data_IF_715733446307
#
_entry.id   IF_715733446307
#
_cell.length_a   1.000
_cell.length_b   1.000
_cell.length_c   1.000
_cell.angle_alpha   90.00
_cell.angle_beta   90.00
_cell.angle_gamma   90.00
#
_symmetry.space_group_name_H-M   'P 1'
#
loop_
_entity.id
_entity.type
_entity.pdbx_description
1 polymer ?
#
# COMPACT_ATOMS: atom_id res chain seq x y z
N UNK A 1 4.07 21.40 34.29
CA UNK A 1 2.64 21.29 33.53
C UNK A 1 2.50 20.98 32.21
N UNK A 2 2.39 19.39 32.11
CA UNK A 2 2.89 18.99 30.90
C UNK A 2 1.93 19.85 29.32
N UNK A 3 1.89 20.81 28.65
CA UNK A 3 1.26 21.30 28.14
C UNK A 3 0.71 19.28 27.13
N UNK A 4 -0.14 18.98 27.03
CA UNK A 4 -0.88 17.67 26.58
C UNK A 4 -0.87 18.93 25.06
N UNK A 5 -0.25 18.32 24.04
CA UNK A 5 -0.40 18.42 22.48
C UNK A 5 -1.82 17.87 22.29
N UNK A 6 -2.83 18.88 21.81
CA UNK A 6 -4.04 18.06 21.76
C UNK A 6 -3.98 17.04 20.34
N UNK A 7 -4.04 15.93 20.09
CA UNK A 7 -3.99 15.36 19.03
C UNK A 7 -4.56 15.67 18.06
N UNK A 8 -4.19 15.46 17.17
CA UNK A 8 -5.37 15.94 15.72
C UNK A 8 -6.21 14.83 15.59
N UNK A 9 -7.44 15.13 14.86
CA UNK A 9 -8.70 14.31 14.61
C UNK A 9 -9.08 14.68 13.31
N UNK A 10 -9.89 13.53 12.68
CA UNK A 10 -10.59 13.67 11.22
C UNK A 10 -11.55 13.94 11.60
N UNK A 11 -12.35 15.36 10.59
CA UNK A 11 -13.57 15.87 10.55
C UNK A 11 -14.62 14.93 11.00
N UNK A 12 -14.70 13.66 10.45
CA UNK A 12 -15.50 12.54 10.69
C UNK A 12 -15.06 11.26 10.52
N UNK A 13 -16.13 10.34 9.95
CA UNK A 13 -15.98 9.03 9.73
C UNK A 13 -15.50 8.79 7.77
N UNK A 14 -16.19 9.78 7.12
CA UNK A 14 -15.82 9.69 5.83
C UNK A 14 -14.33 10.62 5.74
N UNK A 15 -13.77 11.62 6.67
CA UNK A 15 -12.17 11.61 6.65
C UNK A 15 -11.41 10.77 6.94
N UNK A 16 -11.55 10.15 7.97
CA UNK A 16 -11.18 8.79 8.21
C UNK A 16 -11.01 7.73 6.96
N UNK A 17 -12.48 7.07 6.55
CA UNK A 17 -12.22 6.53 5.46
C UNK A 17 -11.84 6.66 4.01
N UNK A 18 -11.68 7.80 3.64
CA UNK A 18 -11.17 8.38 2.70
C UNK A 18 -9.77 8.43 2.34
N UNK A 19 -9.21 8.52 4.32
CA UNK A 19 -7.70 8.73 4.46
C UNK A 19 -7.15 7.43 4.20
N UNK A 20 -7.78 6.37 5.18
CA UNK A 20 -7.47 5.09 5.15
C UNK A 20 -7.49 4.12 3.93
N UNK A 21 -8.90 4.50 3.41
CA UNK A 21 -8.45 3.73 1.78
C UNK A 21 -7.60 4.42 1.02
N UNK A 22 -7.36 5.79 1.03
CA UNK A 22 -6.20 6.10 0.51
C UNK A 22 -4.72 5.66 0.66
N UNK A 23 -4.19 5.24 2.11
CA UNK A 23 -3.05 4.66 2.48
C UNK A 23 -3.28 3.61 1.74
N UNK A 24 -4.49 2.65 1.79
CA UNK A 24 -4.30 1.07 0.66
C UNK A 24 -4.51 1.10 -0.25
N UNK A 25 -4.91 1.98 -0.92
CA UNK A 25 -4.83 1.75 -2.67
C UNK A 25 -3.76 2.84 -2.64
N UNK A 26 -3.10 1.78 -3.08
CA UNK A 26 -1.44 2.54 -3.65
C UNK A 26 -1.15 1.81 -5.00
N UNK A 27 -0.04 1.87 -5.10
CA UNK A 27 0.87 1.33 -6.29
C UNK A 27 0.93 -0.40 -6.42
N UNK A 28 0.83 -1.05 -5.02
CA UNK A 28 0.13 -2.48 -5.05
C UNK A 28 -0.76 -2.98 -5.53
N UNK A 29 -2.05 -2.30 -5.55
CA UNK A 29 -3.03 -2.41 -6.33
C UNK A 29 -2.91 -2.44 -7.77
N UNK A 30 -2.01 -1.31 -8.40
CA UNK A 30 -2.16 -1.01 -9.66
C UNK A 30 -1.22 -2.19 -10.46
N UNK A 31 0.09 -2.18 -10.20
CA UNK A 31 0.76 -3.18 -11.02
C UNK A 31 1.08 -4.35 -10.17
N UNK A 32 0.64 -4.54 -8.76
CA UNK A 32 1.59 -6.08 -8.02
C UNK A 32 0.03 -7.29 -8.30
N UNK A 33 -1.18 -6.58 -7.87
CA UNK A 33 -2.21 -7.11 -7.79
C UNK A 33 -2.83 -7.73 -9.15
N UNK A 34 -2.73 -6.66 -10.18
CA UNK A 34 -3.03 -7.77 -11.66
C UNK A 34 -1.80 -8.73 -12.02
N UNK A 35 -0.79 -8.29 -11.98
CA UNK A 35 0.40 -9.51 -12.03
C UNK A 35 0.20 -10.50 -11.28
N UNK A 36 -0.27 -10.60 -10.04
CA UNK A 36 0.09 -11.85 -9.31
C UNK A 36 -1.82 -12.89 -9.59
N UNK A 37 -2.89 -11.97 -9.99
CA UNK A 37 -3.61 -12.80 -10.91
C UNK A 37 -3.57 -13.28 -11.90
N UNK A 38 -3.00 -12.50 -12.66
CA UNK A 38 -2.68 -13.16 -14.27
C UNK A 38 -1.68 -14.50 -13.96
N UNK A 39 -0.92 -14.43 -13.01
CA UNK A 39 0.27 -15.80 -12.63
C UNK A 39 -0.61 -16.65 -11.91
N UNK A 40 -0.98 -16.17 -11.31
CA UNK A 40 -1.83 -17.28 -9.78
C UNK A 40 -3.11 -17.51 -10.05
N UNK A 41 -3.83 -17.43 -11.34
CA UNK A 41 -5.12 -18.14 -12.01
C UNK A 41 -6.50 -17.15 -11.91
N UNK A 42 -5.83 -16.50 -12.26
CA UNK A 42 -7.05 -15.16 -12.83
C UNK A 42 -7.98 -15.31 -11.36
N UNK A 43 -9.40 -15.62 -11.60
CA UNK A 43 -10.71 -15.52 -10.91
C UNK A 43 -10.34 -16.36 -10.02
N UNK A 44 -9.77 -17.49 -9.80
CA UNK A 44 -9.57 -17.82 -8.50
C UNK A 44 -8.64 -17.44 -7.69
N UNK A 45 -7.55 -16.46 -8.02
CA UNK A 45 -6.66 -15.72 -7.34
C UNK A 45 -7.89 -15.01 -6.30
N UNK A 46 -8.88 -13.77 -7.52
CA UNK A 46 -9.28 -13.15 -6.93
C UNK A 46 -10.74 -13.30 -5.89
N UNK A 47 -10.95 -15.09 -6.02
CA UNK A 47 -12.02 -15.46 -4.75
C UNK A 47 -11.12 -15.46 -3.48
N UNK A 48 -9.83 -16.14 -3.79
CA UNK A 48 -9.26 -16.30 -2.69
C UNK A 48 -8.60 -14.94 -1.47
N UNK A 49 -8.17 -13.82 -2.71
CA UNK A 49 -8.09 -12.29 -2.05
C UNK A 49 -9.23 -12.18 -1.96
N UNK A 50 -10.40 -11.95 -2.37
CA UNK A 50 -11.74 -11.37 -1.23
C UNK A 50 -12.03 -12.21 -0.12
N UNK A 51 -12.32 -13.21 -0.07
CA UNK A 51 -12.15 -14.46 0.99
C UNK A 51 -11.03 -13.73 2.30
N UNK A 52 -10.22 -13.54 1.93
CA UNK A 52 -9.03 -13.08 2.64
C UNK A 52 -8.94 -11.54 3.52
N UNK A 53 -9.41 -10.75 2.09
CA UNK A 53 -9.88 -9.19 2.72
C UNK A 53 -11.03 -9.30 3.58
N UNK A 54 -12.30 -10.47 3.69
CA UNK A 54 -13.07 -10.09 4.66
C UNK A 54 -12.80 -11.26 5.54
N UNK A 55 -11.84 -11.75 5.85
CA UNK A 55 -11.18 -12.42 6.87
C UNK A 55 -10.08 -11.56 7.58
N UNK A 56 -8.60 -11.67 7.16
CA UNK A 56 -7.58 -11.56 7.93
C UNK A 56 -7.88 -10.16 7.93
N UNK A 57 -8.04 -9.51 6.43
CA UNK A 57 -7.90 -8.18 6.16
C UNK A 57 -8.44 -7.59 7.01
N UNK A 58 -10.08 -7.18 7.18
CA UNK A 58 -10.66 -6.73 8.31
C UNK A 58 -10.29 -6.62 9.88
N UNK A 59 -9.67 -8.15 10.10
CA UNK A 59 -9.51 -8.23 11.25
C UNK A 59 -8.09 -7.50 11.93
N UNK A 60 -7.10 -7.49 10.38
CA UNK A 60 -6.25 -6.97 11.14
C UNK A 60 -6.48 -5.01 11.12
N UNK A 61 -7.41 -4.64 10.32
CA UNK A 61 -7.43 -3.12 10.10
C UNK A 61 -8.27 -2.88 11.53
N UNK A 62 -9.22 -3.51 11.99
CA UNK A 62 -10.12 -3.34 13.28
C UNK A 62 -9.44 -3.34 14.33
N UNK A 63 -8.27 -4.15 14.29
CA UNK A 63 -7.31 -4.39 15.45
C UNK A 63 -6.35 -3.01 15.67
N UNK A 64 -5.55 -2.70 14.43
CA UNK A 64 -5.04 -1.75 14.54
C UNK A 64 -5.70 -0.52 14.89
N UNK A 65 -7.24 -0.01 13.90
CA UNK A 65 -7.64 1.14 14.49
C UNK A 65 -7.83 1.11 15.33
N UNK A 66 -8.75 0.00 16.34
CA UNK A 66 -8.66 0.09 17.99
C UNK A 66 -7.43 0.34 18.86
N UNK A 67 -6.44 -0.40 18.13
CA UNK A 67 -5.79 -0.06 19.27
C UNK A 67 -5.02 1.74 19.04
N UNK A 68 -5.17 2.03 17.92
CA UNK A 68 -4.57 3.64 18.01
C UNK A 68 -6.01 4.16 18.58
N UNK A 69 -6.99 4.15 17.86
CA UNK A 69 -8.18 5.04 19.18
C UNK A 69 -8.49 4.95 20.57
N UNK A 70 -7.64 3.46 21.21
CA UNK A 70 -8.21 3.90 22.48
C UNK A 70 -6.78 4.39 23.19
N UNK A 71 -5.27 4.68 22.92
CA UNK A 71 -4.57 5.15 23.01
C UNK A 71 -4.26 6.78 22.94
N UNK A 72 -5.13 7.01 21.46
CA UNK A 72 -4.59 8.41 21.16
C UNK A 72 -3.42 8.57 20.57
N UNK A 73 -2.89 7.50 20.56
CA UNK A 73 -0.89 7.46 19.92
C UNK A 73 -0.53 6.55 19.35
N UNK A 74 1.07 7.27 18.56
CA UNK A 74 1.84 6.61 17.47
C UNK A 74 1.69 5.16 17.33
N UNK A 75 1.93 4.29 17.10
CA UNK A 75 2.45 3.07 17.34
C UNK A 75 3.22 2.35 18.91
N UNK A 76 4.36 3.18 18.48
CA UNK A 76 5.20 2.93 19.59
C UNK A 76 4.54 3.14 21.07
N UNK A 77 4.17 4.28 20.89
CA UNK A 77 3.28 4.89 22.46
C UNK A 77 1.88 4.26 22.80
N UNK A 78 1.54 3.54 21.93
CA UNK A 78 0.36 2.88 21.48
C UNK A 78 0.84 1.64 22.57
N UNK A 79 1.65 0.83 21.65
CA UNK A 79 2.17 -0.22 22.31
C UNK A 79 2.81 -0.22 23.91
N UNK A 80 2.96 1.08 24.22
CA UNK A 80 3.85 1.26 25.49
C UNK A 80 2.60 1.44 26.50
N UNK A 81 1.71 1.74 26.29
CA UNK A 81 0.34 2.12 26.81
C UNK A 81 0.11 1.23 27.70
N UNK A 82 -0.03 -0.58 26.55
CA UNK A 82 -0.53 -1.88 27.82
C UNK A 82 1.01 -2.70 28.33
N UNK A 83 1.85 -2.24 28.29
CA UNK A 83 3.06 -2.38 28.60
C UNK A 83 4.24 -2.03 28.65
N UNK A 84 5.40 -2.23 29.70
CA UNK A 84 6.55 -2.18 29.59
C UNK A 84 7.75 -3.26 29.20
N UNK A 85 7.10 -4.39 28.91
CA UNK A 85 8.18 -5.52 28.35
C UNK A 85 8.95 -5.37 27.08
N UNK A 86 10.35 -6.26 27.07
CA UNK A 86 10.95 -5.70 25.53
C UNK A 86 10.06 -6.15 24.40
N UNK A 87 9.46 -7.57 24.45
CA UNK A 87 8.70 -7.26 23.06
C UNK A 87 7.36 -6.36 22.79
N UNK A 88 6.70 -5.66 23.64
CA UNK A 88 5.74 -5.24 23.81
C UNK A 88 6.63 -3.51 22.95
N UNK A 89 7.78 -3.75 23.41
CA UNK A 89 8.16 -1.99 23.00
C UNK A 89 8.94 -2.47 21.35
N UNK A 90 9.05 -3.52 21.39
CA UNK A 90 9.62 -4.28 20.31
C UNK A 90 8.62 -4.32 18.92
N UNK A 91 7.96 -4.51 19.35
CA UNK A 91 6.34 -4.81 18.98
C UNK A 91 5.72 -3.28 18.12
N UNK A 92 6.15 -2.26 18.83
CA UNK A 92 5.88 -0.65 18.84
C UNK A 92 6.57 -0.23 17.68
N UNK A 93 8.20 -0.55 18.01
CA UNK A 93 8.80 0.17 17.00
C UNK A 93 9.08 -1.19 15.79
N UNK A 94 8.68 -1.82 15.54
CA UNK A 94 8.51 -2.54 14.22
C UNK A 94 7.79 -2.15 13.61
N UNK A 95 6.50 -1.83 14.15
CA UNK A 95 5.21 -0.82 13.36
C UNK A 95 5.81 0.22 12.82
N UNK A 96 6.29 1.11 13.58
CA UNK A 96 7.02 2.68 13.55
C UNK A 96 8.15 2.99 12.86
N UNK A 97 8.88 1.68 12.48
CA UNK A 97 10.09 1.66 11.69
C UNK A 97 9.89 1.58 10.12
N UNK A 98 8.71 0.32 10.26
CA UNK A 98 8.45 0.06 8.64
C UNK A 98 8.08 1.30 7.78
N UNK A 99 7.29 2.24 8.07
CA UNK A 99 6.69 3.25 6.98
C UNK A 99 8.02 4.40 6.89
N UNK A 100 9.10 4.64 8.10
CA UNK A 100 9.97 5.56 8.06
C UNK A 100 10.89 4.63 6.77
N UNK A 101 11.03 2.97 6.58
CA UNK A 101 11.80 2.49 5.85
C UNK A 101 11.53 2.42 3.96
N UNK A 102 9.88 2.50 4.32
CA UNK A 102 9.21 2.36 2.81
C UNK A 102 9.00 3.62 2.16
N UNK A 103 9.25 4.50 2.77
CA UNK A 103 8.44 5.78 2.11
C UNK A 103 9.53 6.58 1.77
N UNK A 104 11.21 6.32 1.67
CA UNK A 104 11.94 7.11 0.91
C UNK A 104 11.87 5.99 -0.49
N UNK A 105 12.22 4.86 -0.25
CA UNK A 105 12.17 4.06 -2.03
C UNK A 105 10.29 4.28 -2.48
N UNK A 106 9.45 4.37 -1.92
CA UNK A 106 8.45 4.56 -2.18
C UNK A 106 7.94 5.82 -3.42
N UNK A 107 8.49 6.95 -2.78
CA UNK A 107 8.79 8.26 -3.32
C UNK A 107 10.09 8.18 -4.90
N UNK A 108 10.72 7.06 -4.58
CA UNK A 108 11.59 7.40 -5.93
C UNK A 108 10.46 6.70 -6.88
N UNK A 109 9.77 5.73 -6.82
CA UNK A 109 8.61 4.91 -7.66
C UNK A 109 7.53 6.09 -7.92
N UNK A 110 7.28 6.83 -6.99
CA UNK A 110 6.11 8.05 -7.07
C UNK A 110 7.15 8.84 -8.23
N UNK A 111 8.59 9.25 -8.28
CA UNK A 111 8.98 10.14 -8.91
C UNK A 111 8.98 9.41 -10.44
N UNK A 112 8.92 8.47 -10.60
CA UNK A 112 9.12 7.55 -11.91
C UNK A 112 7.38 7.51 -12.81
N UNK A 113 6.80 8.01 -11.26
CA UNK A 113 5.39 7.95 -12.15
C UNK A 113 5.47 9.61 -12.52
N UNK A 114 5.66 10.50 -11.99
CA UNK A 114 6.10 11.80 -12.39
C UNK A 114 6.20 12.24 -13.45
N UNK A 115 7.80 11.34 -14.29
CA UNK A 115 8.21 11.11 -15.09
C UNK A 115 7.53 11.16 -16.37
N UNK A 116 6.87 9.46 -16.26
CA UNK A 116 6.27 9.22 -16.90
C UNK A 116 4.54 10.11 -17.45
N UNK A 117 3.91 10.78 -16.65
CA UNK A 117 2.96 11.31 -16.51
C UNK A 117 3.22 12.54 -17.65
N UNK A 118 4.57 13.22 -17.08
CA UNK A 118 4.91 14.64 -17.98
C UNK A 118 5.39 14.23 -19.38
N UNK A 119 6.07 13.29 -19.46
CA UNK A 119 6.38 12.30 -21.28
C UNK A 119 4.90 12.30 -21.79
N UNK A 120 3.76 12.10 -21.34
CA UNK A 120 2.82 11.18 -22.08
C UNK A 120 2.04 12.73 -22.33
N UNK A 121 1.98 13.94 -21.14
CA UNK A 121 1.82 15.24 -21.39
C UNK A 121 2.28 15.98 -22.73
N UNK A 122 3.78 15.99 -22.32
CA UNK A 122 4.39 16.06 -23.61
C UNK A 122 4.40 15.86 -24.96
N UNK A 123 3.70 14.55 -25.35
CA UNK A 123 3.21 14.11 -26.49
C UNK A 123 4.29 13.08 -26.70
N UNK A 124 4.94 12.26 -25.90
CA UNK A 124 6.13 11.11 -26.43
C UNK A 124 5.58 9.74 -25.67
N UNK A 125 4.68 9.66 -25.78
CA UNK A 125 4.26 8.34 -25.36
C UNK A 125 4.70 7.23 -26.40
N UNK A 126 4.77 7.73 -27.47
CA UNK A 126 5.91 6.76 -28.39
C UNK A 126 7.21 6.14 -27.57
N UNK A 127 8.28 7.35 -27.27
CA UNK A 127 9.51 6.98 -26.73
C UNK A 127 9.21 6.09 -25.71
N UNK A 128 8.55 6.49 -24.78
CA UNK A 128 7.66 5.65 -23.51
C UNK A 128 7.43 4.18 -23.63
N UNK A 129 7.27 4.15 -25.19
CA UNK A 129 7.31 2.19 -25.27
C UNK A 129 8.47 1.60 -25.72
N UNK A 130 9.60 2.38 -26.09
CA UNK A 130 10.59 1.71 -26.98
C UNK A 130 11.13 1.15 -25.81
N UNK A 131 11.95 0.04 -26.27
CA UNK A 131 12.58 -0.69 -25.18
C UNK A 131 14.22 -0.26 -24.72
N UNK A 132 14.47 -0.06 -23.68
CA UNK A 132 15.45 0.28 -22.73
C UNK A 132 15.15 1.74 -22.41
N UNK A 133 13.96 2.10 -23.02
CA UNK A 133 13.51 4.00 -22.18
C UNK A 133 13.80 4.03 -20.46
N UNK A 134 12.78 3.31 -20.13
CA UNK A 134 12.82 2.98 -18.83
C UNK A 134 13.91 2.91 -17.85
N UNK A 135 14.64 1.81 -18.68
CA UNK A 135 16.27 1.36 -17.92
C UNK A 135 17.32 2.66 -17.83
N UNK A 136 17.01 3.13 -19.72
CA UNK A 136 17.56 4.34 -19.61
C UNK A 136 17.68 5.85 -18.51
N UNK A 137 16.02 5.68 -18.31
CA UNK A 137 15.83 7.30 -17.33
C UNK A 137 16.05 6.66 -15.83
N UNK A 138 16.59 5.43 -15.33
CA UNK A 138 16.68 5.04 -14.27
C UNK A 138 17.89 5.09 -13.62
N UNK A 139 18.70 4.81 -14.71
CA UNK A 139 20.53 4.87 -14.77
C UNK A 139 20.74 6.10 -14.66
N UNK A 140 19.87 7.42 -15.27
CA UNK A 140 20.34 8.63 -15.52
C UNK A 140 20.10 9.20 -14.15
N UNK A 141 21.14 9.32 -12.84
CA UNK A 141 20.90 9.58 -11.75
C UNK A 141 20.31 11.03 -11.70
N UNK A 142 20.81 12.00 -12.71
CA UNK A 142 20.00 13.09 -12.08
C UNK A 142 18.50 13.44 -12.34
N UNK A 143 18.20 12.60 -13.35
CA UNK A 143 16.59 12.83 -14.09
C UNK A 143 15.76 11.79 -12.77
N UNK A 144 16.39 10.57 -12.39
CA UNK A 144 15.95 10.24 -11.38
C UNK A 144 15.61 10.84 -10.07
N UNK A 145 16.81 11.40 -9.53
CA UNK A 145 16.97 11.96 -8.63
C UNK A 145 15.99 13.37 -8.30
N UNK A 146 15.84 13.90 -9.89
CA UNK A 146 15.13 15.16 -9.97
C UNK A 146 13.61 15.05 -9.45
N UNK A 147 13.25 14.29 -10.19
CA UNK A 147 11.79 13.31 -10.08
C UNK A 147 11.38 12.71 -8.58
N UNK A 148 12.40 11.94 -8.31
CA UNK A 148 12.40 12.18 -6.96
C UNK A 148 12.15 13.06 -5.69
N UNK A 149 12.95 13.94 -5.88
CA UNK A 149 12.56 15.20 -4.76
C UNK A 149 11.60 16.03 -5.05
N UNK A 150 11.31 15.88 -6.49
CA UNK A 150 10.01 17.04 -6.64
C UNK A 150 8.90 15.80 -5.91
N UNK A 151 8.64 14.24 -6.23
CA UNK A 151 7.76 14.10 -5.08
C UNK A 151 7.77 14.13 -3.90
N UNK A 152 8.80 14.02 -3.35
CA UNK A 152 9.06 13.87 -1.67
C UNK A 152 8.89 15.39 -1.48
N UNK A 153 9.46 16.32 -2.15
CA UNK A 153 8.79 18.26 -1.64
C UNK A 153 7.15 17.86 -1.63
N UNK A 154 6.30 17.22 -2.85
CA UNK A 154 5.18 17.52 -2.74
C UNK A 154 4.47 17.00 -1.58
N UNK A 155 5.01 15.74 -1.27
CA UNK A 155 4.42 14.76 -0.22
C UNK A 155 4.43 15.73 1.02
N UNK A 156 5.90 16.10 1.68
CA UNK A 156 5.90 16.80 2.94
C UNK A 156 5.52 18.22 3.00
N UNK A 157 4.84 19.17 1.69
CA UNK A 157 4.41 20.25 1.66
C UNK A 157 2.72 19.65 1.93
N UNK A 158 2.12 18.59 1.82
CA UNK A 158 0.71 18.32 2.36
C UNK A 158 0.87 17.59 3.80
N UNK A 159 2.08 17.47 4.41
CA UNK A 159 2.14 17.16 5.84
C UNK A 159 2.31 18.15 6.80
N UNK A 160 2.99 19.00 6.39
CA UNK A 160 3.13 20.37 6.65
C UNK A 160 1.81 21.10 6.92
N UNK A 161 0.94 20.58 6.06
CA UNK A 161 -0.40 21.39 5.91
C UNK A 161 -1.36 20.61 7.60
N UNK A 162 -0.63 19.48 7.81
CA UNK A 162 -1.46 19.15 8.88
C UNK A 162 -2.57 17.84 8.82
N UNK A 163 -3.35 17.36 9.65
CA UNK A 163 -4.18 16.00 9.28
C UNK A 163 -4.97 16.36 8.27
N UNK A 164 -5.58 17.45 9.43
CA UNK A 164 -7.08 17.81 8.61
C UNK A 164 -6.91 18.61 7.36
N UNK A 165 -6.02 19.39 7.15
CA UNK A 165 -6.03 20.27 5.97
C UNK A 165 -5.04 19.81 5.08
N UNK A 166 -4.11 18.92 5.12
CA UNK A 166 -3.21 18.32 4.17
C UNK A 166 -3.91 16.89 3.91
N UNK A 167 -3.73 15.60 5.19
CA UNK A 167 -3.66 14.44 4.77
C UNK A 167 -5.07 14.36 4.17
N UNK A 168 -6.46 14.76 5.21
CA UNK A 168 -7.49 14.44 5.25
C UNK A 168 -8.44 15.00 3.76
N UNK A 169 -7.71 16.36 3.73
CA UNK A 169 -8.49 17.04 2.47
C UNK A 169 -7.96 16.59 1.02
N UNK A 170 -6.67 15.69 0.97
CA UNK A 170 -5.96 15.72 -0.37
C UNK A 170 -6.69 13.90 -0.51
N UNK A 171 -6.72 13.35 0.55
CA UNK A 171 -7.74 12.06 0.23
C UNK A 171 -9.34 12.47 0.23
N UNK A 172 -9.97 13.61 0.48
CA UNK A 172 -11.01 13.51 -0.12
C UNK A 172 -10.92 13.79 -1.50
N UNK A 173 -10.38 14.65 -1.94
CA UNK A 173 -10.17 14.73 -3.72
C UNK A 173 -9.82 14.11 -4.04
N UNK A 174 -8.62 13.43 -4.08
CA UNK A 174 -8.19 12.14 -5.13
C UNK A 174 -8.57 10.99 -4.97
N UNK A 175 -9.06 10.81 -4.17
CA UNK A 175 -9.79 9.46 -4.00
C UNK A 175 -11.19 9.30 -4.82
N UNK A 176 -12.27 10.17 -4.94
CA UNK A 176 -13.33 9.96 -5.83
C UNK A 176 -12.68 10.09 -7.32
N UNK A 177 -11.72 11.01 -7.91
CA UNK A 177 -11.35 11.41 -8.90
C UNK A 177 -10.03 10.20 -9.14
N UNK A 178 -9.25 9.67 -8.30
CA UNK A 178 -9.40 8.42 -9.00
C UNK A 178 -10.09 6.75 -9.18
N UNK A 179 -11.40 6.50 -8.00
CA UNK A 179 -12.31 5.71 -9.14
C UNK A 179 -13.04 6.33 -9.67
N UNK A 180 -13.19 7.34 -10.49
CA UNK A 180 -13.66 8.01 -12.03
C UNK A 180 -12.70 7.52 -12.90
N UNK A 181 -11.13 8.15 -12.70
CA UNK A 181 -10.37 7.65 -13.40
C UNK A 181 -9.94 6.01 -13.88
N UNK A 182 -10.61 5.16 -12.55
CA UNK A 182 -10.08 3.76 -12.83
C UNK A 182 -11.58 2.98 -13.55
N UNK A 183 -12.57 4.49 -13.59
CA UNK A 183 -14.04 2.94 -14.10
C UNK A 183 -13.75 3.75 -15.70
N UNK A 184 -13.26 4.83 -15.67
CA UNK A 184 -13.08 5.10 -17.13
C UNK A 184 -12.12 4.18 -17.69
N UNK A 185 -10.96 4.03 -17.60
CA UNK A 185 -9.70 3.14 -18.10
C UNK A 185 -10.13 1.59 -18.13
N UNK A 186 -10.61 1.01 -16.92
CA UNK A 186 -11.25 -0.25 -16.92
C UNK A 186 -12.55 -0.28 -18.22
N UNK A 187 -13.59 0.45 -18.10
CA UNK A 187 -14.39 0.68 -19.43
C UNK A 187 -13.80 0.54 -20.71
N UNK A 188 -12.30 1.75 -21.10
CA UNK A 188 -12.55 1.70 -22.15
C UNK A 188 -11.49 0.00 -22.55
N UNK A 189 -10.32 -0.67 -21.88
CA UNK A 189 -9.74 -1.80 -21.55
C UNK A 189 -10.55 -2.90 -22.09
N UNK A 190 -11.75 -2.89 -21.70
CA UNK A 190 -12.54 -4.29 -21.63
C UNK A 190 -13.49 -4.30 -23.26
N UNK A 191 -13.47 -2.95 -23.73
CA UNK A 191 -14.08 -2.92 -25.39
C UNK A 191 -13.08 -2.91 -26.21
N UNK A 192 -11.33 -3.60 -26.20
CA UNK A 192 -10.71 -3.57 -26.66
C UNK A 192 -11.03 -5.01 -27.71
N UNK A 193 -11.03 -5.31 -28.84
CA UNK A 193 -10.63 -6.45 -29.71
C UNK A 193 -9.88 -7.23 -28.72
N UNK A 194 -10.00 -9.16 -28.41
CA UNK A 194 -10.15 -9.61 -28.10
C UNK A 194 -9.77 -9.40 -26.68
N UNK A 195 -10.10 -8.35 -25.61
CA UNK A 195 -10.46 -8.24 -24.23
C UNK A 195 -11.39 -9.00 -23.32
N UNK A 196 -12.22 -9.46 -23.75
CA UNK A 196 -13.23 -10.35 -23.45
C UNK A 196 -12.48 -11.60 -22.68
N UNK A 197 -11.28 -12.30 -23.42
CA UNK A 197 -11.06 -13.30 -22.65
C UNK A 197 -9.89 -13.14 -21.72
N UNK A 198 -9.57 -11.90 -21.43
CA UNK A 198 -8.97 -11.51 -20.55
C UNK A 198 -10.19 -11.20 -19.26
N UNK A 199 -10.70 -10.67 -19.50
CA UNK A 199 -11.88 -10.53 -18.63
C UNK A 199 -12.81 -11.64 -17.90
N UNK A 200 -12.89 -12.72 -18.98
CA UNK A 200 -13.33 -14.45 -18.16
C UNK A 200 -12.24 -14.67 -17.52
N UNK A 201 -10.86 -14.73 -17.96
CA UNK A 201 -10.25 -14.95 -17.42
C UNK A 201 -9.54 -14.66 -15.70
N UNK A 202 -10.27 -13.36 -16.23
CA UNK A 202 -10.23 -12.34 -14.07
C UNK A 202 -10.82 -12.82 -13.45
N UNK A 203 -12.38 -12.48 -13.64
CA UNK A 203 -13.65 -12.31 -13.30
C UNK A 203 -13.99 -13.81 -13.09
N UNK A 204 -13.61 -15.14 -13.72
CA UNK A 204 -14.89 -16.68 -13.48
C UNK A 204 -13.32 -17.40 -12.84
N UNK A 205 -13.45 -17.69 -11.46
CA UNK A 205 -13.05 -18.94 -11.17
C UNK A 205 -12.83 -19.83 -11.62
N UNK A 206 -11.47 -20.77 -11.99
CA UNK A 206 -11.40 -21.70 -12.29
C UNK A 206 -10.63 -22.62 -11.25
N UNK A 207 -10.99 -23.38 -10.94
CA UNK A 207 -10.38 -24.57 -9.69
C UNK A 207 -9.18 -25.29 -10.36
N UNK A 208 -9.34 -25.53 -11.60
CA UNK A 208 -8.05 -26.28 -12.49
C UNK A 208 -6.62 -25.47 -12.25
N UNK A 209 -6.66 -24.03 -11.92
CA UNK A 209 -5.61 -23.20 -12.38
C UNK A 209 -5.58 -22.96 -10.37
N UNK A 210 -5.65 -23.44 -9.52
CA UNK A 210 -5.57 -23.63 -8.56
C UNK A 210 -4.12 -23.76 -7.93
N UNK A 211 -3.48 -23.15 -7.14
CA UNK A 211 -2.18 -23.63 -6.21
C UNK A 211 -2.21 -23.27 -4.61
N UNK A 212 -1.26 -23.96 -3.99
CA UNK A 212 -1.06 -23.09 -2.97
C UNK A 212 -0.11 -22.38 -3.02
N UNK A 213 0.22 -21.79 -3.96
CA UNK A 213 0.67 -20.28 -4.31
C UNK A 213 -0.09 -19.24 -4.18
N UNK A 214 -1.50 -19.43 -5.08
CA UNK A 214 -2.46 -18.98 -5.08
C UNK A 214 -2.86 -18.46 -3.96
N UNK A 215 -3.09 -19.16 -2.52
CA UNK A 215 -3.06 -18.70 -1.40
C UNK A 215 -2.14 -17.55 -0.73
N UNK A 216 -0.51 -18.62 -0.61
CA UNK A 216 0.13 -17.33 -0.32
C UNK A 216 0.84 -16.27 -0.45
N UNK A 217 0.40 -16.40 -2.17
CA UNK A 217 0.66 -14.77 -2.78
C UNK A 217 -0.81 -13.74 -2.90
N UNK A 218 -2.22 -14.13 -2.83
CA UNK A 218 -3.23 -13.76 -2.29
C UNK A 218 -2.78 -13.40 -0.81
N UNK A 219 -2.54 -13.92 0.21
CA UNK A 219 -2.04 -13.45 2.17
C UNK A 219 -0.73 -12.27 1.49
N UNK A 220 0.35 -12.28 0.55
CA UNK A 220 0.97 -11.94 0.18
C UNK A 220 0.93 -10.20 -0.10
N UNK A 221 -0.07 -10.15 -1.39
CA UNK A 221 -0.65 -8.78 -1.74
C UNK A 221 -1.79 -8.79 -0.63
N UNK A 222 -2.36 -8.87 0.04
CA UNK A 222 -3.46 -8.05 0.97
C UNK A 222 -2.53 -7.89 2.22
N UNK A 223 -1.28 -8.04 2.71
CA UNK A 223 -1.07 -7.88 3.67
C UNK A 223 -0.44 -6.36 3.33
N UNK A 224 0.12 -5.80 1.82
CA UNK A 224 1.09 -4.74 1.22
C UNK A 224 -0.67 -3.93 0.59
N UNK A 225 -1.69 -4.39 0.40
CA UNK A 225 -3.09 -3.55 -0.19
C UNK A 225 -3.37 -2.99 0.98
N UNK A 226 -3.77 -3.64 2.11
CA UNK A 226 -4.32 -3.02 3.24
C UNK A 226 -3.71 -2.08 4.05
N UNK A 227 -2.58 -2.16 3.77
CA UNK A 227 -1.42 -1.19 4.56
C UNK A 227 -1.03 -1.64 5.90
N UNK A 228 -1.50 -3.40 6.50
CA UNK A 228 -1.56 -3.71 7.90
C UNK A 228 -0.03 -4.07 7.87
N UNK A 229 0.28 -3.79 9.33
CA UNK A 229 1.59 -3.87 10.02
C UNK A 229 2.53 -2.77 9.39
N UNK A 230 2.29 -1.08 9.12
CA UNK A 230 3.00 -0.88 9.16
C UNK A 230 2.93 0.22 10.09
N UNK A 231 1.88 0.32 10.81
CA UNK A 231 1.85 1.41 11.80
C UNK A 231 0.55 2.14 10.91
N UNK A 232 0.35 2.27 10.33
CA UNK A 232 -0.70 3.64 9.22
C UNK A 232 -1.92 3.57 10.00
N UNK A 233 -2.65 2.49 10.39
CA UNK A 233 -4.05 2.43 11.04
C UNK A 233 -4.17 2.36 12.48
N UNK A 234 -2.87 2.20 13.12
CA UNK A 234 -2.56 2.40 14.33
C UNK A 234 -2.74 4.11 14.77
N UNK A 235 -1.91 4.66 13.94
CA UNK A 235 -1.93 6.03 13.65
C UNK A 235 -3.05 6.87 12.92
N UNK A 236 -3.54 6.61 12.12
CA UNK A 236 -5.20 6.76 12.10
C UNK A 236 -5.99 6.51 12.40
N UNK A 237 -5.79 5.41 13.15
CA UNK A 237 -6.91 5.12 14.51
C UNK A 237 -7.15 6.22 15.61
N UNK A 238 -6.05 6.57 15.69
CA UNK A 238 -5.85 7.27 16.76
C UNK A 238 -6.25 8.99 16.63
N UNK A 239 -5.98 9.19 15.28
CA UNK A 239 -7.48 10.57 14.93
C UNK A 239 -8.42 10.13 15.25
N UNK A 240 -9.41 8.91 15.23
CA UNK A 240 -10.55 8.99 15.33
C UNK A 240 -11.14 9.20 16.23
N UNK A 241 -12.56 9.42 16.05
CA UNK A 241 -13.08 10.14 17.12
C UNK A 241 -14.14 8.92 17.75
N UNK A 242 -14.35 8.70 18.92
CA UNK A 242 -15.75 7.86 19.76
C UNK A 242 -16.43 7.38 19.37
N UNK A 243 -17.39 8.71 18.58
CA UNK A 243 -18.59 8.45 17.97
C UNK A 243 -18.56 8.07 16.41
N UNK A 244 -17.57 7.99 15.97
CA UNK A 244 -17.72 6.98 14.81
C UNK A 244 -17.14 5.31 14.60
N UNK A 245 -18.36 4.33 14.17
CA UNK A 245 -17.92 3.30 14.08
C UNK A 245 -16.82 2.38 13.62
N UNK A 246 -15.97 1.76 13.94
CA UNK A 246 -14.70 1.33 13.85
C UNK A 246 -14.96 -0.11 12.39
N UNK A 247 -16.07 -0.93 13.02
CA UNK A 247 -16.38 -1.69 11.92
C UNK A 247 -16.95 -1.20 10.56
N UNK A 248 -18.07 -0.17 10.76
CA UNK A 248 -18.31 0.65 9.36
C UNK A 248 -17.23 0.78 8.90
N UNK A 249 -16.79 1.48 9.47
CA UNK A 249 -15.10 2.26 8.61
C UNK A 249 -14.14 1.27 7.97
N UNK A 250 -14.01 0.19 8.58
CA UNK A 250 -13.18 -1.05 8.30
C UNK A 250 -13.81 -1.46 7.54
N UNK A 251 -15.63 -1.75 7.37
CA UNK A 251 -16.05 -2.78 6.16
C UNK A 251 -15.59 -1.39 4.90
N UNK A 252 -15.75 -0.09 4.93
CA UNK A 252 -15.48 0.52 3.68
C UNK A 252 -14.14 1.19 3.17
N UNK A 253 -13.51 0.40 3.91
CA UNK A 253 -11.66 0.97 3.42
C UNK A 253 -11.91 -0.41 2.97
N UNK A 254 -12.27 -1.59 3.02
CA UNK A 254 -11.96 -3.05 2.86
C UNK A 254 -12.56 -2.96 1.63
N UNK A 255 -13.99 -2.54 1.60
CA UNK A 255 -14.90 -2.15 0.07
C UNK A 255 -13.70 -1.40 -0.90
N UNK A 256 -13.49 -0.31 -0.77
CA UNK A 256 -12.62 0.72 -1.45
C UNK A 256 -11.61 -0.10 -1.67
N UNK A 257 -10.65 -0.58 -1.07
CA UNK A 257 -9.55 -1.50 -1.67
C UNK A 257 -9.58 -2.86 -2.72
N UNK A 258 -10.29 -3.40 -2.48
CA UNK A 258 -11.32 -4.50 -3.05
C UNK A 258 -11.59 -4.21 -4.76
N UNK A 259 -12.64 -2.91 -4.64
CA UNK A 259 -12.77 -2.46 -5.44
C UNK A 259 -11.95 -1.80 -6.66
N UNK A 260 -11.11 -1.40 -5.80
CA UNK A 260 -9.90 -0.52 -7.00
C UNK A 260 -9.02 -1.59 -7.69
N UNK A 261 -8.46 -2.34 -6.16
CA UNK A 261 -7.72 -4.12 -7.49
C UNK A 261 -9.04 -4.74 -8.01
N UNK A 262 -9.94 -4.74 -7.61
CA UNK A 262 -10.55 -5.34 -9.10
C UNK A 262 -10.64 -4.35 -10.36
N UNK A 263 -10.96 -3.08 -10.44
CA UNK A 263 -10.56 -2.37 -11.15
C UNK A 263 -9.60 -1.85 -11.84
N UNK A 264 -8.01 -2.09 -11.42
CA UNK A 264 -6.82 -2.35 -11.59
C UNK A 264 -6.52 -3.52 -12.47
N UNK A 265 -7.46 -5.12 -12.13
CA UNK A 265 -7.05 -5.94 -12.43
C UNK A 265 -8.23 -6.24 -14.11
N UNK A 266 -9.21 -5.13 -14.37
CA UNK A 266 -9.60 -5.13 -15.38
C UNK A 266 -9.29 -4.00 -16.27
N UNK A 267 -8.70 -2.99 -15.78
CA UNK A 267 -7.72 -2.16 -16.62
C UNK A 267 -6.89 -2.66 -17.28
N UNK A 268 -5.71 -3.69 -16.53
CA UNK A 268 -4.49 -3.84 -17.17
C UNK A 268 -4.47 -5.56 -17.74
N UNK A 269 -5.20 -6.50 -17.35
CA UNK A 269 -5.64 -7.54 -17.74
C UNK A 269 -6.36 -8.16 -19.19
N UNK A 270 -7.36 -7.34 -19.06
CA UNK A 270 -8.20 -7.06 -20.88
C UNK A 270 -7.15 -6.87 -21.71
N UNK A 271 -6.65 -5.61 -21.30
CA UNK A 271 -5.28 -4.69 -22.04
C UNK A 271 -4.38 -5.74 -22.82
N UNK A 272 -3.37 -6.14 -21.30
CA UNK A 272 -2.35 -6.97 -22.17
C UNK A 272 -3.08 -7.74 -23.09
N UNK A 273 -4.06 -8.87 -22.35
CA UNK A 273 -4.35 -10.00 -23.08
C UNK A 273 -5.10 -9.85 -24.75
N UNK A 274 -5.58 -8.64 -24.71
CA UNK A 274 -5.87 -7.79 -26.10
C UNK A 274 -4.72 -7.61 -27.26
N UNK A 275 -3.40 -7.11 -26.41
CA UNK A 275 -2.50 -7.21 -26.98
C UNK A 275 -1.33 -8.39 -27.16
N UNK A 276 -1.31 -9.56 -26.39
CA UNK A 276 -0.68 -10.17 -26.45
C UNK A 276 -1.31 -11.50 -27.22
N UNK A 277 -2.74 -11.61 -27.82
CA UNK A 277 -3.36 -12.46 -28.37
C UNK A 277 -3.77 -13.58 -27.34
N UNK A 278 -3.83 -13.14 -26.00
CA UNK A 278 -4.51 -14.04 -24.86
C UNK A 278 -3.23 -14.96 -24.11
N UNK A 279 -1.61 -14.12 -23.90
CA UNK A 279 -0.59 -14.78 -23.42
C UNK A 279 -0.68 -14.04 -21.69
N UNK A 280 -1.17 -14.59 -20.48
CA UNK A 280 -0.70 -14.51 -19.34
C UNK A 280 0.41 -13.78 -18.75
N UNK A 281 1.58 -14.35 -19.57
CA UNK A 281 3.02 -14.76 -19.07
C UNK A 281 3.31 -13.30 -19.49
N UNK A 282 3.38 -12.45 -20.54
CA UNK A 282 3.22 -10.79 -20.89
C UNK A 282 3.17 -9.95 -19.93
N UNK A 283 2.83 -10.45 -18.80
CA UNK A 283 2.30 -9.79 -17.67
C UNK A 283 3.64 -9.81 -16.84
N UNK A 284 4.48 -8.70 -16.80
CA UNK A 284 5.55 -8.60 -16.26
C UNK A 284 5.70 -8.61 -15.11
N UNK A 285 6.29 -8.85 -14.15
CA UNK A 285 6.43 -8.56 -12.41
C UNK A 285 7.05 -7.11 -12.05
N UNK A 286 6.52 -6.64 -11.31
CA UNK A 286 6.88 -5.13 -10.33
C UNK A 286 6.99 -3.83 -11.07
N UNK A 287 7.92 -3.49 -11.11
CA UNK A 287 7.78 -1.52 -12.02
C UNK A 287 8.08 -2.18 -13.57
N UNK A 288 8.30 -3.30 -14.08
CA UNK A 288 8.24 -3.38 -15.28
C UNK A 288 6.63 -3.60 -16.28
N UNK A 289 5.45 -4.34 -15.39
CA UNK A 289 4.61 -4.31 -15.97
C UNK A 289 4.08 -2.54 -15.92
N UNK A 290 4.22 -1.89 -15.13
CA UNK A 290 3.54 -0.37 -15.38
C UNK A 290 4.44 1.00 -16.34
N UNK A 291 5.70 0.51 -16.20
CA UNK A 291 6.83 1.15 -17.12
C UNK A 291 7.20 0.40 -18.30
N UNK A 292 6.96 -0.63 -18.81
CA UNK A 292 7.54 -1.31 -19.55
C UNK A 292 6.44 -1.53 -20.46
N UNK A 293 5.87 -2.65 -19.90
CA UNK A 293 4.43 -3.47 -20.78
C UNK A 293 3.00 -2.32 -21.05
N UNK A 294 2.95 -1.57 -20.01
CA UNK A 294 1.79 -1.23 -20.28
C UNK A 294 1.63 -0.03 -21.44
N UNK A 295 3.21 0.81 -21.23
CA UNK A 295 3.45 2.04 -22.05
C UNK A 295 3.01 0.97 -23.62
N UNK A 296 3.59 0.04 -23.95
CA UNK A 296 3.56 -0.51 -25.37
C UNK A 296 2.20 -0.81 -25.63
N UNK A 297 0.98 -1.36 -24.66
CA UNK A 297 -0.17 -1.58 -24.81
C UNK A 297 -0.51 -0.29 -25.28
N UNK A 298 -0.88 0.47 -24.42
CA UNK A 298 -0.96 1.96 -24.81
C UNK A 298 -0.84 1.89 -26.18
N UNK A 299 0.35 2.37 -26.42
CA UNK A 299 1.09 2.90 -28.05
C UNK A 299 -0.01 1.79 -28.86
N UNK A 300 -0.33 0.34 -28.79
CA UNK A 300 -1.08 -0.26 -29.56
C UNK A 300 -2.47 -0.14 -29.52
N UNK A 301 -3.16 0.92 -28.92
CA UNK A 301 -4.64 1.47 -28.68
C UNK A 301 -4.40 3.05 -29.14
N UNK A 302 -5.85 2.73 -30.07
CA UNK A 302 -6.21 3.97 -30.85
C UNK A 302 -5.66 5.63 -30.14
N UNK A 303 -6.16 5.48 -29.10
CA UNK A 303 -6.01 6.90 -27.95
C UNK A 303 -5.23 6.72 -26.92
N UNK A 304 -4.01 5.64 -27.22
CA UNK A 304 -3.44 5.79 -26.20
C UNK A 304 -2.46 6.71 -25.39
N UNK A 305 -2.32 7.84 -26.03
CA UNK A 305 -1.78 9.06 -25.61
C UNK A 305 -2.75 9.52 -24.01
N UNK A 306 -3.71 9.25 -24.59
CA UNK A 306 -4.89 10.11 -23.42
C UNK A 306 -5.28 8.83 -22.60
N UNK A 307 -5.17 7.42 -22.78
CA UNK A 307 -5.40 6.88 -21.85
C UNK A 307 -3.87 6.62 -20.95
N UNK A 308 -2.82 6.68 -21.32
CA UNK A 308 -1.47 6.95 -20.94
C UNK A 308 -1.56 7.93 -19.81
N UNK A 309 -1.89 9.64 -20.05
CA UNK A 309 -2.28 10.18 -19.61
C UNK A 309 -3.36 10.48 -17.78
N UNK A 310 -4.39 9.52 -18.47
CA UNK A 310 -5.30 9.20 -17.41
C UNK A 310 -4.87 8.15 -16.53
N UNK A 311 -4.02 7.35 -16.81
CA UNK A 311 -3.54 6.02 -16.51
C UNK A 311 -2.56 6.32 -15.24
N UNK A 312 -1.72 6.93 -15.29
CA UNK A 312 -0.88 7.80 -15.00
C UNK A 312 -0.91 8.91 -13.97
N UNK A 313 -2.06 9.57 -14.31
CA UNK A 313 -2.76 10.44 -13.24
C UNK A 313 -3.43 9.47 -11.90
N UNK A 314 -3.92 8.50 -12.25
CA UNK A 314 -4.32 8.13 -11.33
C UNK A 314 -3.28 7.17 -10.78
N UNK A 315 -2.16 6.51 -11.48
CA UNK A 315 -1.26 6.31 -10.33
C UNK A 315 -0.29 7.12 -9.65
N UNK A 316 -0.13 8.30 -9.94
CA UNK A 316 -0.04 9.58 -9.24
C UNK A 316 -0.75 9.85 -7.88
N UNK A 317 -1.73 9.75 -8.03
CA UNK A 317 -2.84 9.97 -7.20
C UNK A 317 -3.22 8.96 -6.22
N UNK A 318 -2.82 7.70 -6.32
CA UNK A 318 -2.55 6.39 -5.77
C UNK A 318 -1.20 6.66 -4.85
N UNK A 319 0.04 6.82 -5.88
CA UNK A 319 1.85 6.80 -4.81
C UNK A 319 1.65 7.93 -3.92
N UNK A 320 0.66 9.21 -4.42
CA UNK A 320 0.60 10.57 -3.06
C UNK A 320 -0.14 10.58 -2.13
N UNK A 321 -1.45 9.72 -2.16
CA UNK A 321 -2.41 9.42 -0.73
C UNK A 321 -1.62 8.37 0.08
N UNK A 322 -1.30 6.99 -0.83
CA UNK A 322 -0.07 6.14 0.18
C UNK A 322 1.09 6.84 0.83
N UNK A 323 1.93 7.65 0.06
CA UNK A 323 2.92 8.13 0.10
C UNK A 323 2.42 9.20 2.01
N UNK A 324 1.61 9.93 1.57
CA UNK A 324 1.48 10.99 2.74
C UNK A 324 0.71 10.00 4.05
N UNK A 325 0.09 8.80 3.93
CA UNK A 325 -0.45 8.24 5.08
C UNK A 325 0.94 7.31 5.54
N UNK A 326 1.96 6.98 4.92
CA UNK A 326 3.54 6.50 5.41
C UNK A 326 4.22 7.86 6.13
N UNK A 327 4.23 8.49 5.39
CA UNK A 327 4.96 9.96 6.24
C UNK A 327 4.44 10.38 7.19
N UNK A 328 3.11 9.93 7.72
CA UNK A 328 2.07 10.61 8.46
C UNK A 328 2.06 9.79 9.82
N UNK A 329 2.42 8.89 9.72
CA UNK A 329 2.89 7.47 10.46
C UNK A 329 4.17 7.43 11.06
N UNK A 330 5.21 8.00 10.24
CA UNK A 330 6.83 8.25 10.70
C UNK A 330 6.77 9.62 11.47
N UNK A 331 6.39 10.33 10.74
CA UNK A 331 6.22 11.94 11.13
C UNK A 331 5.56 12.01 13.34
N UNK A 332 4.29 11.03 13.27
CA UNK A 332 3.44 11.14 14.12
C UNK A 332 4.09 10.53 15.33
N UNK A 333 5.02 9.07 15.17
CA UNK A 333 5.80 8.49 15.79
C UNK A 333 6.74 9.66 16.47
N UNK A 334 7.33 10.56 15.86
CA UNK A 334 8.76 11.34 16.54
C UNK A 334 7.71 12.53 17.56
N UNK A 335 6.67 12.97 17.07
CA UNK A 335 5.90 13.77 17.74
C UNK A 335 5.59 13.39 19.50
N UNK A 336 5.34 12.00 19.29
CA UNK A 336 4.80 11.16 20.63
C UNK A 336 6.06 10.92 21.15
N UNK A 337 7.16 10.25 20.63
CA UNK A 337 8.64 9.77 21.57
C UNK A 337 9.30 11.19 21.40
N UNK A 338 9.64 11.74 20.81
CA UNK A 338 10.60 13.02 20.77
C UNK A 338 10.42 14.29 21.67
N UNK A 339 8.46 14.23 21.82
CA UNK A 339 7.64 15.34 21.70
C UNK A 339 7.81 16.55 20.69
N UNK A 340 8.36 16.57 20.15
CA UNK A 340 8.72 17.66 18.82
C UNK A 340 7.29 17.63 18.43
N UNK A 341 7.25 19.08 17.97
CA UNK A 341 6.41 19.62 17.15
C UNK A 341 6.57 19.36 15.70
N UNK A 342 4.86 19.28 14.92
CA UNK A 342 4.50 18.74 14.00
C UNK A 342 5.95 19.15 12.08
N UNK A 343 6.37 20.64 12.47
CA UNK A 343 7.68 21.09 11.83
C UNK A 343 8.97 20.29 12.23
N UNK A 344 9.16 20.29 13.16
CA UNK A 344 10.68 19.90 13.47
C UNK A 344 10.64 17.93 13.03
N UNK A 345 9.50 16.92 13.78
CA UNK A 345 9.50 15.70 12.89
C UNK A 345 9.02 15.76 11.54
N UNK A 346 8.59 16.69 11.01
CA UNK A 346 8.24 16.39 9.44
C UNK A 346 9.46 17.12 8.39
N UNK A 347 10.46 17.87 9.16
CA UNK A 347 11.59 18.32 8.65
C UNK A 347 12.29 17.21 9.04
N UNK A 348 12.63 16.52 10.12
CA UNK A 348 13.86 15.10 9.91
C UNK A 348 13.37 13.84 9.27
N UNK A 349 11.81 13.65 9.41
CA UNK A 349 11.64 12.46 8.07
C UNK A 349 11.63 13.05 6.86
N UNK A 350 11.69 14.28 6.31
CA UNK A 350 12.41 14.74 5.21
C UNK A 350 13.86 14.67 4.50
N UNK A 351 14.77 14.69 5.87
CA UNK A 351 16.14 14.72 5.51
C UNK A 351 16.09 12.98 5.74
N UNK A 352 15.74 12.07 6.71
CA UNK A 352 15.77 10.63 5.86
C UNK A 352 14.93 10.36 4.73
N UNK A 353 13.92 10.94 4.13
CA UNK A 353 13.50 10.52 3.27
C UNK A 353 14.21 10.89 1.98
N UNK A 354 15.13 11.94 2.11
CA UNK A 354 16.36 12.28 1.01
C UNK A 354 17.41 11.31 1.45
N UNK A 355 17.93 11.01 2.04
CA UNK A 355 19.14 10.63 2.36
C UNK A 355 18.92 8.93 1.83
N UNK A 356 17.89 8.31 2.32
CA UNK A 356 17.47 6.61 1.86
C UNK A 356 16.83 6.76 0.73
N UNK A 357 15.89 7.81 0.25
CA UNK A 357 15.78 8.15 -1.26
C UNK A 357 16.45 8.24 -2.47
N UNK A 358 17.69 8.85 -1.90
CA UNK A 358 18.77 9.18 -2.81
C UNK A 358 19.43 7.98 -3.30
N UNK A 359 20.00 6.54 -2.12
CA UNK A 359 20.40 6.22 -2.16
C UNK A 359 19.51 5.06 -3.04
N UNK A 360 18.14 4.50 -3.32
CA UNK A 360 17.65 3.99 -3.79
C UNK A 360 17.01 4.66 -5.50
N UNK A 361 16.94 6.08 -5.53
CA UNK A 361 17.10 6.79 -6.90
C UNK A 361 18.58 6.46 -7.29
N UNK A 362 19.38 6.65 -7.09
CA UNK A 362 21.08 6.35 -7.54
C UNK A 362 21.43 4.62 -8.33
N UNK A 363 20.49 3.97 -6.90
CA UNK A 363 21.02 2.77 -7.18
C UNK A 363 21.37 1.99 -8.19
N UNK A 364 20.19 2.45 -9.58
CA UNK A 364 20.51 2.15 -11.08
C UNK A 364 21.16 2.69 -11.58
N UNK A 365 21.89 3.57 -10.98
CA UNK A 365 22.92 4.38 -11.79
C UNK A 365 24.27 4.62 -11.67
N UNK A 366 24.54 6.09 -10.72
CA UNK A 366 26.06 6.26 -10.42
C UNK A 366 26.18 4.96 -9.00
N UNK A 367 25.16 4.53 -8.34
CA UNK A 367 25.60 3.02 -7.24
C UNK A 367 25.05 2.07 -7.65
N UNK A 368 25.43 1.64 -8.87
CA UNK A 368 24.38 0.28 -9.32
C UNK A 368 25.30 -0.72 -9.06
N UNK A 369 26.62 -0.17 -9.00
CA UNK A 369 27.67 -1.21 -8.35
C UNK A 369 28.00 -1.86 -6.98
N UNK A 370 26.88 -1.00 -6.01
CA UNK A 370 26.79 -0.97 -4.36
C UNK A 370 25.67 -1.95 -4.06
N UNK A 371 25.39 -3.13 -4.01
CA UNK A 371 24.86 -3.54 -3.69
C UNK A 371 24.61 -4.35 -1.89
N UNK A 372 23.60 -4.66 -1.51
CA UNK A 372 22.82 -5.36 0.08
C UNK A 372 22.66 -6.48 -0.59
N UNK A 373 23.27 -7.69 0.06
CA UNK A 373 22.94 -9.10 -0.18
C UNK A 373 22.88 -9.01 -1.45
N UNK A 374 23.55 -8.30 -2.68
CA UNK A 374 23.03 -8.74 -4.16
C UNK A 374 21.67 -7.93 -4.45
N UNK A 375 21.38 -7.36 -3.93
CA UNK A 375 20.14 -6.69 -4.17
C UNK A 375 21.13 -5.08 -4.55
N UNK A 376 19.87 -4.22 -5.14
CA UNK A 376 19.57 -2.91 -5.50
C UNK A 376 19.14 -2.03 -3.91
N UNK A 377 19.44 -0.70 -3.40
CA UNK A 377 19.01 -0.39 -2.32
C UNK A 377 17.72 -0.60 -2.37
N UNK A 378 16.50 -0.05 -3.39
CA UNK A 378 15.49 0.04 -3.21
C UNK A 378 15.01 -1.49 -3.26
N UNK A 379 15.10 -2.33 -3.75
CA UNK A 379 14.84 -3.73 -3.77
C UNK A 379 15.10 -4.69 -2.15
N UNK A 380 16.42 -3.86 -1.65
CA UNK A 380 16.76 -4.68 0.01
C UNK A 380 16.04 -3.59 0.56
N UNK A 381 15.50 -2.31 0.69
CA UNK A 381 14.12 -1.90 1.71
C UNK A 381 13.15 -2.54 1.31
N UNK A 382 12.48 -2.81 0.03
CA UNK A 382 11.42 -3.33 -0.16
C UNK A 382 11.45 -4.98 0.58
N UNK A 383 12.55 -5.76 0.14
CA UNK A 383 12.74 -7.17 0.97
C UNK A 383 12.32 -6.91 2.67
N UNK A 384 13.15 -5.80 3.02
CA UNK A 384 13.31 -5.94 4.49
C UNK A 384 12.10 -5.36 5.19
N UNK A 385 11.37 -5.00 4.42
CA UNK A 385 9.76 -4.16 5.40
C UNK A 385 8.78 -4.55 4.95
N UNK A 386 8.65 -5.50 3.72
CA UNK A 386 7.20 -6.11 3.18
C UNK A 386 7.31 -7.45 3.57
N UNK A 387 8.74 -8.37 3.42
CA UNK A 387 8.92 -9.60 3.53
C UNK A 387 9.59 -9.79 4.54
N UNK A 388 9.93 -9.08 5.36
CA UNK A 388 10.36 -9.20 6.96
C UNK A 388 9.53 -8.64 8.06
N UNK A 389 9.70 -7.72 8.37
CA UNK A 389 9.49 -6.79 9.08
C UNK A 389 7.70 -6.58 9.55
N UNK A 390 7.26 -6.40 8.04
CA UNK A 390 5.44 -6.35 8.41
C UNK A 390 4.86 -7.77 9.37
N UNK A 391 5.19 -8.81 7.97
CA UNK A 391 4.82 -9.76 9.04
C UNK A 391 4.98 -10.51 10.36
N UNK A 392 6.21 -9.68 10.77
CA UNK A 392 7.02 -9.88 12.18
C UNK A 392 6.31 -8.86 13.16
N UNK A 393 5.59 -7.60 12.56
CA UNK A 393 4.90 -6.71 13.35
C UNK A 393 3.26 -6.89 13.42
N UNK A 394 2.89 -7.56 12.54
CA UNK A 394 1.72 -8.48 12.01
C UNK A 394 1.62 -9.40 13.82
N UNK A 395 2.46 -10.65 13.90
CA UNK A 395 2.67 -11.34 14.87
C UNK A 395 2.25 -10.79 15.57
N UNK A 396 3.33 -9.42 16.27
CA UNK A 396 3.38 -8.35 17.49
C UNK A 396 1.99 -8.00 17.52
N UNK A 397 1.05 -7.54 16.46
CA UNK A 397 -0.41 -6.88 16.98
C UNK A 397 -1.15 -7.91 17.25
N UNK A 398 -1.21 -9.15 16.26
CA UNK A 398 -1.91 -10.54 16.99
C UNK A 398 -1.58 -10.88 18.85
N UNK A 399 -0.51 -10.48 18.72
CA UNK A 399 0.40 -11.25 20.36
C UNK A 399 -0.31 -10.02 21.38
N UNK A 400 -0.04 -8.52 20.71
CA UNK A 400 -0.15 -7.79 21.74
C UNK A 400 -1.91 -7.83 22.10
N UNK A 401 -2.88 -8.01 21.14
CA UNK A 401 -4.31 -8.08 20.93
C UNK A 401 -4.97 -9.36 22.02
N UNK A 402 -4.24 -10.53 21.30
CA UNK A 402 -5.21 -11.53 21.82
C UNK A 402 -4.88 -11.95 23.55
N UNK A 403 -3.10 -11.67 23.71
CA UNK A 403 -2.57 -11.92 24.89
C UNK A 403 -2.44 -11.02 26.24
N UNK A 404 -2.22 -9.88 25.67
CA UNK A 404 -2.20 -8.62 26.53
C UNK A 404 -2.93 -7.70 26.84
N UNK A 405 -3.87 -7.20 25.93
CA UNK A 405 -4.85 -6.30 25.77
C UNK A 405 -6.16 -7.13 26.02
N UNK A 406 -6.43 -8.40 25.65
CA UNK A 406 -7.65 -9.24 25.40
C UNK A 406 -8.74 -8.81 24.98
N UNK A 407 -9.32 -9.98 23.71
CA UNK A 407 -10.28 -9.18 22.74
C UNK A 407 -11.39 -8.73 23.32
N UNK A 408 -11.63 -8.83 24.33
CA UNK A 408 -12.96 -8.43 25.10
C UNK A 408 -13.19 -6.78 25.19
N UNK A 409 -11.63 -6.08 25.28
CA UNK A 409 -11.23 -4.42 25.49
C UNK A 409 -11.39 -3.92 24.27
N UNK A 410 -11.03 -4.85 23.10
CA UNK A 410 -11.63 -4.58 21.59
C UNK A 410 -12.88 -4.26 21.39
N UNK A 411 -13.36 -5.67 21.97
CA UNK A 411 -14.50 -5.56 21.46
C UNK A 411 -15.47 -4.18 22.04
N UNK A 412 -15.29 -4.07 23.39
CA UNK A 412 -15.91 -2.70 24.24
C UNK A 412 -15.37 -1.58 23.44
N UNK A 413 -14.14 -1.41 22.74
CA UNK A 413 -13.75 -0.26 22.10
C UNK A 413 -14.48 0.01 20.57
N UNK A 414 -14.90 -1.50 20.19
CA UNK A 414 -15.64 -1.11 18.56
C UNK A 414 -16.76 -0.87 18.78
N UNK A 415 -17.54 -1.25 19.93
CA UNK A 415 -18.79 -1.21 20.31
C UNK A 415 -19.07 0.66 21.00
N UNK A 416 -18.02 1.00 21.15
CA UNK A 416 -18.56 2.83 21.87
C UNK A 416 -19.00 3.20 21.13
N UNK A 417 -18.98 3.19 19.76
CA UNK A 417 -19.87 4.06 18.72
C UNK A 417 -21.22 4.00 19.21
N UNK A 418 -21.69 2.73 19.85
CA UNK A 418 -23.32 2.56 20.06
C UNK A 418 -23.82 1.51 18.73
N UNK A 419 -23.28 1.19 18.29
CA UNK A 419 -22.88 0.34 16.97
C UNK A 419 -22.49 -1.04 17.34
N UNK A 420 -23.32 -2.63 16.71
CA UNK A 420 -22.96 -4.03 17.54
C UNK A 420 -21.79 -4.01 16.54
N UNK A 421 -20.82 -5.41 16.81
CA UNK A 421 -19.69 -5.61 16.38
C UNK A 421 -20.72 -7.12 15.75
N UNK A 422 -20.66 -6.81 14.54
CA UNK A 422 -21.64 -7.86 13.65
C UNK A 422 -20.21 -9.28 13.50
N UNK A 423 -18.97 -9.17 13.07
CA UNK A 423 -18.03 -9.75 12.59
C UNK A 423 -17.58 -9.67 13.50
N UNK A 424 -18.02 -10.19 15.26
CA UNK A 424 -16.83 -10.17 16.52
C UNK A 424 -16.42 -11.78 16.24
N UNK A 425 -17.26 -12.94 15.58
CA UNK A 425 -16.47 -13.92 15.92
C UNK A 425 -15.68 -14.03 14.79
N UNK A 426 -15.51 -13.98 13.48
CA UNK A 426 -14.52 -13.80 12.78
C UNK A 426 -13.77 -13.52 13.18
N UNK A 427 -13.61 -12.17 13.95
CA UNK A 427 -12.47 -11.24 14.10
C UNK A 427 -11.50 -12.20 15.66
N UNK A 428 -12.33 -12.75 16.01
CA UNK A 428 -11.85 -13.10 17.55
C UNK A 428 -11.50 -14.68 17.21
N UNK A 429 -11.63 -15.59 16.33
CA UNK A 429 -11.03 -16.41 15.83
C UNK A 429 -10.24 -16.00 15.26
N UNK A 430 -9.91 -15.39 14.18
CA UNK A 430 -8.92 -14.88 13.50
C UNK A 430 -7.58 -14.28 14.21
N UNK A 431 -7.84 -13.10 14.91
CA UNK A 431 -6.60 -12.40 15.40
C UNK A 431 -6.28 -13.18 16.43
N UNK A 432 -6.89 -14.86 17.34
CA UNK A 432 -6.44 -15.27 18.03
C UNK A 432 -5.68 -16.79 17.81
N UNK A 433 -5.85 -16.87 16.01
CA UNK A 433 -5.31 -18.10 15.85
C UNK A 433 -4.94 -17.80 14.31
N UNK A 434 -5.64 -17.39 13.24
CA UNK A 434 -5.19 -17.52 12.32
C UNK A 434 -4.35 -16.61 11.47
N UNK A 435 -4.74 -15.36 12.14
CA UNK A 435 -3.63 -14.19 11.66
C UNK A 435 -1.84 -14.60 12.03
N UNK A 436 -1.74 -14.44 13.05
CA UNK A 436 -0.68 -14.97 13.49
C UNK A 436 0.22 -16.00 12.64
N UNK A 437 -0.82 -17.29 12.14
CA UNK A 437 -0.25 -18.80 11.34
C UNK A 437 -0.34 -17.69 9.77
N UNK A 438 -1.33 -17.01 9.68
CA UNK A 438 -1.14 -17.06 8.12
C UNK A 438 0.65 -15.73 8.08
N UNK A 439 1.01 -14.98 8.84
CA UNK A 439 1.76 -13.78 9.06
C UNK A 439 3.05 -14.85 9.15
N UNK A 440 3.29 -15.97 9.91
CA UNK A 440 3.90 -16.58 9.76
C UNK A 440 4.65 -17.22 8.62
N UNK A 441 3.11 -17.87 7.82
CA UNK A 441 3.71 -18.47 6.75
C UNK A 441 4.09 -17.48 5.64
N UNK A 442 3.78 -16.18 5.34
CA UNK A 442 3.80 -14.82 4.67
C UNK A 442 5.43 -14.96 4.77
N UNK A 443 5.82 -14.92 6.25
CA UNK A 443 7.70 -14.68 6.57
C UNK A 443 8.77 -15.60 6.07
N UNK A 444 8.02 -16.85 6.42
CA UNK A 444 8.69 -18.37 5.78
C UNK A 444 9.24 -18.30 4.33
N UNK A 445 7.50 -17.64 3.66
CA UNK A 445 7.23 -18.18 2.17
C UNK A 445 8.26 -16.88 0.73
N UNK A 446 8.42 -15.55 2.07
CA UNK A 446 9.25 -14.21 1.44
C UNK A 446 10.66 -14.87 2.11
N UNK A 447 11.04 -15.42 2.90
CA UNK A 447 12.68 -15.67 2.56
C UNK A 447 13.02 -16.53 2.30
N UNK A 448 12.13 -17.81 1.79
CA UNK A 448 12.29 -18.48 1.09
C UNK A 448 12.28 -18.41 -0.03
N UNK A 449 11.76 -17.09 -1.01
CA UNK A 449 11.83 -16.98 -1.82
C UNK A 449 12.82 -15.89 -2.52
N UNK A 450 13.42 -15.29 -1.19
CA UNK A 450 14.46 -14.38 -1.23
C UNK A 450 16.09 -15.20 -1.46
N UNK A 451 15.35 -16.32 -0.32
CA UNK A 451 17.23 -17.54 -0.62
C UNK A 451 16.95 -18.38 -1.85
N UNK A 452 16.50 -18.02 -2.87
CA UNK A 452 15.54 -18.97 -3.88
C UNK A 452 15.43 -20.62 -3.69
N UNK A 453 14.86 -20.63 -2.78
CA UNK A 453 14.45 -22.16 -2.38
C UNK A 453 13.26 -22.06 -2.89
N UNK A 454 12.29 -21.33 -3.13
CA UNK A 454 10.93 -21.38 -3.91
C UNK A 454 10.65 -20.08 -4.88
N UNK A 455 10.05 -20.37 -5.98
CA UNK A 455 9.94 -18.99 -6.67
C UNK A 455 8.01 -18.41 -6.71
N UNK A 456 8.19 -17.41 -6.35
CA UNK A 456 7.07 -16.31 -6.38
C UNK A 456 6.70 -15.60 -6.92
#
# INVERSE_FOLDING_TARGET
MEQQHKRSAFSGKIGFVLSAAGASVGLGNIWRFPYLAAKYGGGIFLLVYILLAVTFGYTMIVAETALGRMTHKSPVSAYAHFGKGRGIRFGGWINAIIPILIVPYYSVIGGWVIRYLADYIAGHGKELATDGYFSSFISNGASAEICFVIFTIFTLAIIFAGVRNGVERVSKVMMPILVVLSVIIAGYSVTRPGALAGVKYFLVPNVAHFSWMTVVTAMGQMFYSLSIAMGILVTFGSYMKKDVSIEESTENVEIFDTAIAIMAGLMIIPAVFSFSGGDPDTLQAGPALMFITIPKVFESMGLGTVVGILFFTLVLFAAVTSSIALTESAVSTFEDELGWDRHQATVLIGVIMLVLGSLSALGYGPLAGVTVFGMQFLDFFDFLTNSVMMPIAAITTCLLVSRVIGVKKIEEEVTLSGKPFRRKVIFNFMIQYLCPVFAAIILVSSVANALGWIAM
#
